data_IF_144349509244
#
_entry.id   IF_144349509244
#
_cell.length_a   1.000
_cell.length_b   1.000
_cell.length_c   1.000
_cell.angle_alpha   90.00
_cell.angle_beta   90.00
_cell.angle_gamma   90.00
#
_symmetry.space_group_name_H-M   'P 1'
#
loop_
_entity.id
_entity.type
_entity.pdbx_description
1 polymer ?
#
# COMPACT_ATOMS: atom_id res chain seq x y z
N UNK A 1 -72.29 -0.35 -44.99
CA UNK A 1 -72.92 0.99 -44.51
C UNK A 1 -72.86 1.24 -43.33
N UNK A 2 -73.02 0.07 -42.62
CA UNK A 2 -73.20 0.20 -41.08
C UNK A 2 -71.71 0.60 -39.96
N UNK A 3 -70.69 0.16 -40.54
CA UNK A 3 -69.46 -0.34 -39.95
C UNK A 3 -69.03 1.65 -39.52
N UNK A 4 -69.32 2.44 -40.39
CA UNK A 4 -68.50 4.11 -40.36
C UNK A 4 -69.50 4.54 -39.02
N UNK A 5 -70.50 4.63 -39.43
CA UNK A 5 -71.36 5.51 -37.78
C UNK A 5 -70.93 4.39 -36.76
N UNK A 6 -70.80 3.53 -36.60
CA UNK A 6 -70.00 2.56 -34.82
C UNK A 6 -68.69 3.23 -34.71
N UNK A 7 -68.02 3.52 -36.30
CA UNK A 7 -66.61 3.93 -35.88
C UNK A 7 -66.67 5.45 -35.28
N UNK A 8 -67.45 6.47 -36.15
CA UNK A 8 -67.45 7.83 -35.37
C UNK A 8 -68.22 7.88 -34.40
N UNK A 9 -69.44 6.63 -33.79
CA UNK A 9 -69.76 6.71 -32.24
C UNK A 9 -68.46 6.31 -31.13
N UNK A 10 -68.05 5.22 -31.39
CA UNK A 10 -66.83 5.21 -30.36
C UNK A 10 -65.42 6.03 -30.22
N UNK A 11 -65.48 6.87 -31.52
CA UNK A 11 -64.28 7.70 -31.23
C UNK A 11 -64.69 8.91 -30.90
N UNK A 12 -66.08 9.32 -30.98
CA UNK A 12 -66.88 10.54 -30.15
C UNK A 12 -67.03 10.17 -28.52
N UNK A 13 -67.02 8.56 -28.40
CA UNK A 13 -67.38 8.59 -26.72
C UNK A 13 -66.13 8.24 -26.19
N UNK A 14 -64.80 7.98 -26.86
CA UNK A 14 -63.46 7.68 -26.67
C UNK A 14 -63.12 9.12 -26.28
N UNK A 15 -63.20 10.47 -27.64
CA UNK A 15 -62.52 11.82 -27.08
C UNK A 15 -63.86 12.13 -25.77
N UNK A 16 -64.60 12.38 -25.20
CA UNK A 16 -65.51 12.52 -24.33
C UNK A 16 -64.75 12.01 -23.16
N UNK A 17 -64.40 10.65 -22.81
CA UNK A 17 -63.89 10.10 -22.09
C UNK A 17 -62.65 10.48 -21.34
N UNK A 18 -61.46 11.06 -23.00
CA UNK A 18 -60.21 11.45 -23.11
C UNK A 18 -60.04 12.97 -22.10
N UNK A 19 -61.70 13.47 -22.37
CA UNK A 19 -62.16 14.93 -22.09
C UNK A 19 -62.28 15.59 -20.46
N UNK A 20 -63.34 13.98 -20.31
CA UNK A 20 -63.50 13.72 -19.06
C UNK A 20 -62.09 13.86 -18.01
N UNK A 21 -61.27 12.66 -18.58
CA UNK A 21 -60.18 12.39 -17.19
C UNK A 21 -58.98 13.32 -17.97
N UNK A 22 -59.14 14.23 -18.49
CA UNK A 22 -58.43 16.03 -18.64
C UNK A 22 -58.64 16.77 -17.61
N UNK A 23 -60.29 17.55 -17.79
CA UNK A 23 -60.97 17.82 -16.85
C UNK A 23 -60.50 17.23 -15.19
N UNK A 24 -60.55 16.00 -14.73
CA UNK A 24 -60.60 15.65 -12.97
C UNK A 24 -59.05 15.94 -13.05
N UNK A 25 -57.73 15.33 -14.12
CA UNK A 25 -56.92 15.94 -13.52
C UNK A 25 -56.19 17.33 -13.87
N UNK A 26 -57.13 18.14 -14.14
CA UNK A 26 -56.76 20.05 -14.04
C UNK A 26 -57.45 19.98 -12.74
N UNK A 27 -58.19 19.56 -11.85
CA UNK A 27 -58.92 19.90 -11.03
C UNK A 27 -58.10 18.65 -9.44
N UNK A 28 -57.51 17.96 -9.56
CA UNK A 28 -56.68 17.23 -8.77
C UNK A 28 -55.54 17.64 -8.75
N UNK A 29 -54.97 18.67 -9.92
CA UNK A 29 -53.65 19.24 -10.20
C UNK A 29 -53.82 20.55 -9.29
N UNK A 30 -54.79 21.53 -9.85
CA UNK A 30 -55.04 22.85 -8.62
C UNK A 30 -54.86 22.44 -7.17
N UNK A 31 -55.62 21.46 -6.92
CA UNK A 31 -55.23 20.98 -5.62
C UNK A 31 -54.11 20.97 -4.82
N UNK A 32 -53.52 20.00 -5.79
CA UNK A 32 -52.06 19.42 -5.22
C UNK A 32 -51.32 20.82 -5.43
N UNK A 33 -51.15 21.67 -6.56
CA UNK A 33 -50.29 22.77 -6.82
C UNK A 33 -50.43 23.83 -5.53
N UNK A 34 -51.85 23.98 -5.19
CA UNK A 34 -52.01 25.03 -4.07
C UNK A 34 -51.46 24.27 -2.55
N UNK A 35 -51.79 22.91 -2.66
CA UNK A 35 -50.56 21.98 -1.19
C UNK A 35 -49.72 22.94 -1.06
N UNK A 36 -48.73 22.03 -2.44
CA UNK A 36 -47.95 22.47 -2.41
C UNK A 36 -47.02 23.90 -1.93
N UNK A 37 -47.61 25.23 -2.49
CA UNK A 37 -47.86 26.56 -2.18
C UNK A 37 -47.34 26.64 -0.90
N UNK A 38 -48.36 26.14 -0.43
CA UNK A 38 -48.84 26.35 1.24
C UNK A 38 -47.92 25.31 1.95
N UNK A 39 -46.99 24.55 1.88
CA UNK A 39 -46.05 23.76 2.34
C UNK A 39 -44.79 24.69 2.01
N UNK A 40 -44.92 25.09 0.65
CA UNK A 40 -43.55 25.82 0.04
C UNK A 40 -43.73 27.42 1.21
N UNK A 41 -44.90 27.90 1.35
CA UNK A 41 -45.16 29.09 2.20
C UNK A 41 -44.27 29.00 3.56
N UNK A 42 -44.56 27.87 4.02
CA UNK A 42 -44.45 26.93 5.79
C UNK A 42 -43.24 27.00 5.62
N UNK A 43 -42.42 26.41 4.88
CA UNK A 43 -41.05 26.50 4.67
C UNK A 43 -40.04 27.77 4.54
N UNK A 44 -40.62 28.38 3.57
CA UNK A 44 -40.09 29.65 4.06
C UNK A 44 -39.94 30.44 4.88
N UNK A 45 -41.02 30.41 5.81
CA UNK A 45 -41.43 31.28 7.19
C UNK A 45 -40.32 30.53 7.64
N UNK A 46 -40.19 29.51 7.84
CA UNK A 46 -38.92 28.80 8.49
C UNK A 46 -37.66 29.37 8.46
N UNK A 47 -37.07 28.60 7.36
CA UNK A 47 -36.24 29.12 6.36
C UNK A 47 -35.64 30.54 6.70
N UNK A 48 -36.56 31.29 6.72
CA UNK A 48 -36.20 32.57 6.77
C UNK A 48 -35.95 33.00 8.30
N UNK A 49 -36.48 32.63 9.27
CA UNK A 49 -36.07 32.57 10.93
C UNK A 49 -35.03 32.30 10.97
N UNK A 50 -34.63 30.80 10.39
CA UNK A 50 -33.76 30.13 10.70
C UNK A 50 -32.08 30.28 9.55
N UNK A 51 -32.46 30.45 8.81
CA UNK A 51 -31.16 30.97 7.51
C UNK A 51 -31.21 32.92 7.04
N UNK A 52 -32.16 33.08 7.26
CA UNK A 52 -32.20 34.61 6.98
C UNK A 52 -32.83 35.03 5.77
N UNK A 53 -33.35 36.22 5.14
CA UNK A 53 -33.87 37.02 4.26
C UNK A 53 -33.17 36.13 2.76
N UNK A 54 -31.70 36.73 3.15
CA UNK A 54 -31.53 36.16 2.00
C UNK A 54 -30.97 34.95 1.79
N UNK A 55 -31.29 33.95 1.85
CA UNK A 55 -31.60 32.35 2.10
C UNK A 55 -32.89 31.74 1.39
N UNK A 56 -33.60 32.73 1.28
CA UNK A 56 -34.79 32.04 0.77
C UNK A 56 -35.30 33.16 -0.46
N UNK A 57 -34.43 34.16 -0.78
CA UNK A 57 -34.86 34.70 -1.34
C UNK A 57 -35.42 34.57 -3.06
N UNK A 58 -34.44 33.35 -3.50
CA UNK A 58 -34.77 32.85 -4.87
C UNK A 58 -36.66 32.17 -4.82
N UNK A 59 -36.81 31.31 -3.53
CA UNK A 59 -37.90 30.50 -3.09
C UNK A 59 -39.43 31.52 -2.98
N UNK A 60 -39.11 32.80 -2.50
CA UNK A 60 -40.21 33.86 -2.41
C UNK A 60 -40.56 34.29 -3.81
N UNK A 61 -39.13 34.35 -5.06
CA UNK A 61 -39.36 34.96 -6.16
C UNK A 61 -40.17 33.81 -6.76
N UNK A 62 -39.76 32.67 -6.90
CA UNK A 62 -41.03 31.73 -6.77
C UNK A 62 -42.16 31.18 -6.52
N UNK A 63 -42.33 31.45 -5.37
CA UNK A 63 -43.53 31.43 -4.61
C UNK A 63 -44.56 32.57 -5.13
N UNK A 64 -43.66 33.87 -5.18
CA UNK A 64 -44.68 34.99 -6.37
C UNK A 64 -44.97 34.80 -7.76
N UNK A 65 -43.87 34.16 -8.20
CA UNK A 65 -44.56 33.87 -9.70
C UNK A 65 -45.45 32.74 -9.98
N UNK A 66 -45.52 31.47 -8.98
CA UNK A 66 -46.48 30.69 -8.83
C UNK A 66 -47.60 31.05 -8.44
N UNK A 67 -48.01 32.13 -7.66
CA UNK A 67 -48.97 32.98 -7.23
C UNK A 67 -50.03 33.45 -8.67
N UNK A 68 -48.92 34.39 -9.30
CA UNK A 68 -49.12 34.75 -10.38
C UNK A 68 -50.27 33.47 -11.09
N UNK A 69 -49.49 32.51 -11.75
CA UNK A 69 -49.40 31.98 -12.56
C UNK A 69 -50.80 30.98 -12.37
N UNK A 70 -51.01 30.60 -10.91
CA UNK A 70 -52.19 30.18 -10.35
C UNK A 70 -53.27 30.69 -10.58
N UNK A 71 -53.39 32.14 -10.31
CA UNK A 71 -54.41 33.16 -10.04
C UNK A 71 -54.95 32.89 -12.14
N UNK A 72 -54.16 32.49 -12.92
CA UNK A 72 -54.78 32.36 -14.46
C UNK A 72 -54.91 31.05 -13.98
N UNK A 73 -54.38 29.91 -13.73
CA UNK A 73 -55.29 28.29 -13.92
C UNK A 73 -56.66 28.33 -12.79
N UNK A 74 -56.71 29.06 -12.04
CA UNK A 74 -58.40 29.02 -11.60
C UNK A 74 -58.96 30.30 -11.67
N UNK A 75 -58.86 31.03 -12.47
CA UNK A 75 -59.56 31.72 -13.70
C UNK A 75 -59.83 31.28 -14.72
N UNK A 76 -59.32 30.51 -15.57
CA UNK A 76 -59.55 29.28 -16.37
C UNK A 76 -60.61 28.29 -15.81
N UNK A 77 -60.45 27.49 -14.51
CA UNK A 77 -61.19 26.97 -14.29
C UNK A 77 -62.60 27.38 -14.06
N UNK A 78 -62.80 28.49 -13.43
CA UNK A 78 -63.82 29.06 -12.79
C UNK A 78 -64.58 29.43 -14.34
N UNK A 79 -63.83 29.75 -15.86
CA UNK A 79 -64.59 30.11 -17.05
C UNK A 79 -65.27 28.57 -17.31
N UNK A 80 -64.70 27.00 -17.32
CA UNK A 80 -64.93 26.09 -17.58
C UNK A 80 -66.11 25.73 -16.83
N UNK A 81 -66.78 26.47 -16.07
CA UNK A 81 -68.06 26.35 -14.92
C UNK A 81 -68.81 27.52 -14.56
N UNK A 82 -68.62 28.30 -15.57
CA UNK A 82 -70.25 29.62 -15.70
C UNK A 82 -71.07 29.05 -16.32
N UNK A 83 -71.93 29.72 -16.70
CA UNK A 83 -73.29 29.81 -17.18
C UNK A 83 -74.03 29.80 -18.61
N UNK A 84 -72.15 30.17 -19.69
CA UNK A 84 -72.08 30.05 -20.82
C UNK A 84 -71.33 28.55 -21.59
N UNK A 85 -72.30 27.96 -21.99
CA UNK A 85 -72.05 26.90 -22.81
C UNK A 85 -70.47 26.83 -23.61
N UNK A 86 -69.51 26.10 -22.85
CA UNK A 86 -68.32 26.25 -23.69
C UNK A 86 -68.27 25.31 -24.94
N UNK A 87 -67.60 25.37 -26.04
CA UNK A 87 -67.23 24.20 -26.83
C UNK A 87 -66.45 23.44 -26.27
N UNK A 88 -66.42 22.00 -26.47
CA UNK A 88 -65.99 20.78 -26.36
C UNK A 88 -64.21 21.06 -26.29
N UNK A 89 -63.75 22.16 -27.55
CA UNK A 89 -61.97 22.04 -28.06
C UNK A 89 -61.70 23.20 -26.80
N UNK A 90 -62.55 24.57 -26.33
CA UNK A 90 -62.56 25.17 -25.58
C UNK A 90 -62.04 24.83 -24.29
N UNK A 91 -62.73 24.21 -23.91
CA UNK A 91 -62.64 23.10 -22.56
C UNK A 91 -61.08 22.46 -22.20
N UNK A 92 -61.24 21.62 -23.88
CA UNK A 92 -59.67 20.89 -24.08
C UNK A 92 -58.33 21.65 -23.91
N UNK A 93 -58.31 22.99 -24.34
CA UNK A 93 -57.61 23.72 -24.42
C UNK A 93 -57.69 24.62 -22.74
N UNK A 94 -58.80 25.03 -22.38
CA UNK A 94 -58.10 25.35 -20.75
C UNK A 94 -57.21 24.01 -19.51
N UNK A 95 -58.31 23.23 -19.72
CA UNK A 95 -58.14 22.08 -19.16
C UNK A 95 -56.74 21.86 -19.16
N UNK A 96 -55.73 21.97 -20.69
CA UNK A 96 -54.66 21.58 -20.66
C UNK A 96 -53.63 22.64 -20.20
N UNK A 97 -54.38 23.50 -20.43
CA UNK A 97 -53.13 24.78 -20.12
C UNK A 97 -52.98 24.90 -18.23
N UNK A 98 -54.48 24.77 -17.33
CA UNK A 98 -54.61 24.58 -16.19
C UNK A 98 -53.50 23.42 -15.71
N UNK A 99 -53.49 22.22 -16.33
CA UNK A 99 -52.40 21.28 -16.15
C UNK A 99 -51.09 21.55 -16.00
N UNK A 100 -50.81 22.49 -17.39
CA UNK A 100 -49.59 22.90 -17.79
C UNK A 100 -48.94 23.99 -16.64
N UNK A 101 -50.02 24.77 -16.01
CA UNK A 101 -49.63 25.97 -15.07
C UNK A 101 -49.05 25.09 -13.65
N UNK A 102 -50.29 24.42 -13.24
CA UNK A 102 -49.87 23.40 -12.31
C UNK A 102 -48.62 22.61 -12.01
N UNK A 103 -48.57 22.07 -13.30
CA UNK A 103 -47.14 21.17 -13.52
C UNK A 103 -45.66 22.05 -13.21
N UNK A 104 -45.87 23.16 -13.79
CA UNK A 104 -44.80 23.90 -13.76
C UNK A 104 -44.62 24.64 -12.56
N UNK A 105 -45.56 25.12 -11.44
CA UNK A 105 -45.35 25.59 -10.34
C UNK A 105 -45.29 24.25 -9.90
N UNK A 106 -45.72 23.44 -9.67
CA UNK A 106 -44.98 22.21 -8.77
C UNK A 106 -43.65 21.98 -8.93
N UNK A 107 -43.15 21.78 -10.18
CA UNK A 107 -41.33 21.38 -10.60
C UNK A 107 -41.05 22.60 -9.83
N UNK A 108 -41.17 24.00 -10.56
CA UNK A 108 -40.86 24.69 -10.01
C UNK A 108 -40.11 25.28 -8.45
N UNK A 109 -40.98 24.75 -7.59
CA UNK A 109 -41.48 25.04 -6.22
C UNK A 109 -40.41 23.83 -5.74
N UNK A 110 -40.83 22.59 -6.33
CA UNK A 110 -39.79 21.21 -5.84
C UNK A 110 -37.91 21.76 -6.22
N UNK A 111 -38.02 22.46 -7.16
CA UNK A 111 -36.47 22.52 -7.54
C UNK A 111 -35.81 23.71 -6.47
N UNK A 112 -36.70 24.59 -6.15
CA UNK A 112 -36.20 25.80 -5.03
C UNK A 112 -36.11 25.17 -3.72
N UNK A 113 -37.59 24.33 -3.45
CA UNK A 113 -37.09 23.87 -1.78
C UNK A 113 -35.94 22.52 -2.01
N UNK A 114 -35.41 21.88 -2.86
CA UNK A 114 -34.41 20.68 -3.21
C UNK A 114 -33.44 21.59 -2.42
N UNK A 115 -33.28 23.07 -3.13
CA UNK A 115 -31.93 23.16 -2.94
C UNK A 115 -31.66 23.86 -1.62
N UNK A 116 -32.67 23.95 -0.61
CA UNK A 116 -32.74 24.69 0.86
C UNK A 116 -33.09 23.41 1.73
N UNK A 117 -33.31 22.27 1.72
CA UNK A 117 -33.56 20.95 2.08
C UNK A 117 -32.65 20.61 2.95
N UNK A 118 -31.14 20.64 2.30
CA UNK A 118 -29.82 20.36 3.40
C UNK A 118 -29.20 21.38 4.71
N UNK A 119 -29.70 22.79 4.03
CA UNK A 119 -29.56 24.17 4.71
C UNK A 119 -30.30 24.00 6.37
N UNK A 120 -31.62 23.82 5.79
CA UNK A 120 -32.63 23.59 6.74
C UNK A 120 -32.60 22.57 7.22
N UNK A 121 -32.39 21.94 7.26
CA UNK A 121 -31.97 20.23 7.82
C UNK A 121 -31.35 20.16 8.96
N UNK A 122 -30.13 21.38 8.60
CA UNK A 122 -29.28 21.26 9.56
C UNK A 122 -29.55 22.74 10.49
N UNK A 123 -30.24 23.76 10.40
CA UNK A 123 -30.54 24.40 11.16
C UNK A 123 -31.40 23.57 12.22
N UNK A 124 -32.80 22.62 11.89
CA UNK A 124 -33.20 21.87 12.71
C UNK A 124 -32.75 20.87 13.36
N UNK A 125 -31.66 20.39 12.69
CA UNK A 125 -30.95 19.50 13.79
C UNK A 125 -29.73 20.36 14.89
N UNK A 126 -29.64 21.47 14.56
CA UNK A 126 -28.83 22.70 15.26
C UNK A 126 -29.18 22.57 17.33
N UNK A 127 -30.35 22.73 17.52
CA UNK A 127 -30.85 22.49 18.91
C UNK A 127 -30.08 21.67 20.00
N UNK A 128 -30.53 20.07 18.85
CA UNK A 128 -30.41 18.52 19.53
C UNK A 128 -29.05 18.56 19.24
N UNK A 129 -28.19 19.11 18.71
CA UNK A 129 -26.85 19.15 18.70
C UNK A 129 -26.32 19.19 19.93
N UNK A 130 -26.26 21.18 20.13
CA UNK A 130 -26.16 21.70 21.55
C UNK A 130 -26.82 21.28 22.64
N UNK A 131 -27.70 20.18 22.64
CA UNK A 131 -28.70 19.55 23.87
C UNK A 131 -27.06 18.65 24.19
N UNK A 132 -27.20 17.48 22.68
CA UNK A 132 -26.19 16.79 22.72
C UNK A 132 -24.93 16.78 23.52
N UNK A 133 -24.06 18.06 22.86
CA UNK A 133 -23.09 18.29 23.54
C UNK A 133 -22.70 18.75 24.87
N UNK A 134 -23.82 19.34 25.45
CA UNK A 134 -23.70 19.78 27.13
C UNK A 134 -24.05 18.33 27.68
N UNK A 135 -24.94 17.19 27.27
CA UNK A 135 -25.13 16.18 27.77
C UNK A 135 -23.97 15.70 27.80
N UNK A 136 -22.91 15.47 26.16
CA UNK A 136 -22.13 14.52 26.61
C UNK A 136 -20.88 14.80 27.75
N UNK A 137 -20.25 16.54 27.88
CA UNK A 137 -19.85 16.69 27.97
C UNK A 137 -19.81 16.90 30.13
N UNK A 138 -21.25 16.83 30.32
CA UNK A 138 -21.90 16.57 31.92
C UNK A 138 -21.41 15.23 32.27
N UNK A 139 -21.68 14.27 31.02
CA UNK A 139 -21.34 12.89 31.43
C UNK A 139 -20.36 12.29 31.45
N UNK A 140 -18.55 13.17 30.61
CA UNK A 140 -17.52 12.79 30.64
C UNK A 140 -16.93 13.70 32.25
N UNK A 141 -17.20 14.70 31.87
CA UNK A 141 -17.23 15.56 33.40
C UNK A 141 -17.17 14.54 34.79
N UNK A 142 -18.66 13.59 34.82
CA UNK A 142 -18.50 12.68 35.86
C UNK A 142 -17.41 11.87 36.28
N UNK A 143 -16.81 11.35 35.21
CA UNK A 143 -15.51 10.36 34.86
C UNK A 143 -14.04 11.04 35.40
N UNK A 144 -14.27 12.21 35.53
CA UNK A 144 -12.96 13.32 35.76
C UNK A 144 -12.60 12.94 37.22
N UNK A 145 -12.99 13.03 38.52
CA UNK A 145 -12.23 12.85 39.45
C UNK A 145 -12.11 10.86 39.11
N UNK A 146 -12.39 9.92 39.12
CA UNK A 146 -12.01 8.74 38.79
C UNK A 146 -10.75 8.76 37.92
N UNK A 147 -10.98 9.48 36.62
CA UNK A 147 -9.64 9.66 35.92
C UNK A 147 -8.21 9.84 36.96
N UNK A 148 -8.48 10.65 37.31
CA UNK A 148 -7.67 11.15 38.85
C UNK A 148 -6.90 10.56 39.36
N UNK A 149 -7.84 9.57 39.88
CA UNK A 149 -7.73 9.01 41.10
C UNK A 149 -6.64 7.25 40.47
N UNK A 150 -7.32 7.34 39.50
CA UNK A 150 -6.64 6.42 38.27
C UNK A 150 -4.98 6.60 37.87
N UNK A 151 -5.00 7.91 37.34
CA UNK A 151 -3.25 8.52 37.07
C UNK A 151 -2.81 8.61 38.54
N UNK A 152 -3.23 8.85 39.64
CA UNK A 152 -2.46 8.59 40.69
C UNK A 152 -2.52 7.62 41.73
N UNK A 153 -3.28 6.19 41.10
CA UNK A 153 -2.60 4.63 41.96
C UNK A 153 -1.84 4.61 40.68
N UNK A 154 -1.58 4.59 39.49
CA UNK A 154 -0.58 4.50 38.26
C UNK A 154 0.32 5.12 39.16
N UNK A 155 0.74 6.28 38.97
CA UNK A 155 1.80 6.69 39.78
C UNK A 155 2.48 6.50 41.29
N UNK A 156 1.65 5.57 41.51
CA UNK A 156 2.64 4.39 43.01
C UNK A 156 3.40 3.44 42.23
N UNK A 157 3.21 2.98 40.89
CA UNK A 157 3.53 1.51 40.35
C UNK A 157 4.03 1.58 39.54
N UNK A 158 4.20 2.97 38.51
CA UNK A 158 4.68 3.06 36.85
C UNK A 158 5.98 4.24 37.54
N UNK A 159 7.21 4.80 36.99
CA UNK A 159 7.31 5.85 36.33
C UNK A 159 7.08 7.01 36.02
N UNK A 160 7.53 7.96 36.14
CA UNK A 160 7.00 9.08 35.62
C UNK A 160 7.07 9.04 33.94
N UNK A 161 8.38 8.66 33.51
CA UNK A 161 8.18 8.17 31.72
C UNK A 161 6.70 7.65 31.59
N UNK A 162 6.65 6.52 32.06
CA UNK A 162 5.70 5.35 31.22
C UNK A 162 4.02 6.18 31.52
N UNK A 163 3.75 7.59 32.23
CA UNK A 163 2.64 8.05 32.51
C UNK A 163 2.62 9.48 31.98
N UNK A 164 3.94 9.46 30.67
CA UNK A 164 3.90 11.03 30.15
C UNK A 164 3.04 11.18 29.21
N UNK A 165 2.10 10.30 28.31
CA UNK A 165 1.17 10.60 27.71
C UNK A 165 -0.24 10.78 28.20
N UNK A 166 -0.44 10.10 29.63
CA UNK A 166 -1.69 10.13 30.47
C UNK A 166 -1.90 10.69 31.76
N UNK A 167 -0.74 10.90 31.91
CA UNK A 167 -0.78 12.51 33.47
C UNK A 167 -1.32 13.37 33.18
N UNK A 168 -1.13 14.34 32.03
CA UNK A 168 -2.34 15.28 32.04
C UNK A 168 -3.79 15.36 31.84
N UNK A 169 -4.02 13.78 31.29
CA UNK A 169 -5.04 13.77 30.57
C UNK A 169 -6.59 14.07 31.41
N UNK A 170 -6.53 13.78 32.59
CA UNK A 170 -7.80 14.62 33.31
C UNK A 170 -7.72 16.08 33.64
N UNK A 171 -6.77 16.91 33.56
CA UNK A 171 -6.77 18.24 33.73
C UNK A 171 -7.28 19.07 32.68
N UNK A 172 -6.39 18.59 31.32
CA UNK A 172 -6.64 18.88 30.17
C UNK A 172 -8.58 18.48 29.28
N UNK A 173 -8.95 17.09 29.65
CA UNK A 173 -10.02 17.39 29.63
C UNK A 173 -11.26 17.98 29.73
N UNK A 174 -10.74 17.96 31.90
CA UNK A 174 -11.59 19.27 32.10
C UNK A 174 -11.86 20.70 31.75
N UNK A 175 -10.24 21.04 31.03
CA UNK A 175 -10.32 22.61 30.86
C UNK A 175 -11.36 22.20 28.96
N UNK A 176 -11.08 21.10 28.46
CA UNK A 176 -11.60 20.99 26.99
C UNK A 176 -13.26 20.84 27.01
N UNK A 177 -13.71 20.21 28.30
CA UNK A 177 -15.40 20.09 28.66
C UNK A 177 -15.73 21.63 28.86
N UNK A 178 -14.86 22.59 29.63
CA UNK A 178 -15.44 23.92 30.16
C UNK A 178 -15.21 24.65 28.81
N UNK A 179 -14.69 24.44 28.07
CA UNK A 179 -14.13 25.18 26.85
C UNK A 179 -15.31 24.79 25.76
N UNK A 180 -16.20 23.53 25.70
CA UNK A 180 -16.98 22.79 24.85
C UNK A 180 -18.20 23.27 25.56
N UNK A 181 -18.70 23.51 27.09
CA UNK A 181 -19.63 23.70 27.29
C UNK A 181 -19.76 25.71 27.11
N UNK A 182 -18.72 26.53 27.04
CA UNK A 182 -18.74 27.62 26.63
C UNK A 182 -19.22 27.98 25.64
N UNK A 183 -18.56 27.38 24.22
CA UNK A 183 -18.92 27.11 23.08
C UNK A 183 -20.00 26.83 22.76
N UNK A 184 -20.50 26.02 23.15
CA UNK A 184 -22.12 25.48 23.11
C UNK A 184 -23.15 26.60 23.59
N UNK A 185 -22.87 27.06 24.20
CA UNK A 185 -23.13 28.68 25.17
C UNK A 185 -23.02 29.63 23.94
N UNK A 186 -21.96 29.51 23.17
CA UNK A 186 -21.91 30.92 22.23
C UNK A 186 -22.77 30.34 21.08
N UNK A 187 -22.97 29.23 20.78
CA UNK A 187 -23.68 28.70 19.56
C UNK A 187 -24.80 28.98 19.82
N UNK A 188 -25.58 28.97 20.74
CA UNK A 188 -26.85 28.84 20.73
C UNK A 188 -27.34 30.70 20.79
N UNK A 189 -26.27 31.66 21.73
CA UNK A 189 -26.67 33.15 21.58
C UNK A 189 -26.42 33.40 20.39
N UNK A 190 -25.23 33.04 19.49
CA UNK A 190 -25.16 33.46 18.21
C UNK A 190 -26.31 32.90 17.28
N UNK A 191 -26.91 31.94 17.19
CA UNK A 191 -28.33 31.73 16.91
C UNK A 191 -29.27 32.37 17.23
N UNK A 192 -29.80 32.70 18.18
CA UNK A 192 -30.86 33.57 18.71
C UNK A 192 -30.48 35.18 17.84
N UNK A 193 -29.13 35.48 18.00
CA UNK A 193 -28.86 36.79 17.32
C UNK A 193 -28.91 36.53 15.79
N UNK A 194 -29.17 35.54 15.21
CA UNK A 194 -29.51 35.58 13.41
C UNK A 194 -28.15 34.78 13.19
N UNK A 195 -26.56 35.27 13.59
CA UNK A 195 -25.30 35.18 13.39
C UNK A 195 -24.98 33.54 13.00
N UNK A 196 -25.61 32.84 12.08
CA UNK A 196 -25.70 31.12 11.55
C UNK A 196 -23.96 31.21 11.80
N UNK A 197 -23.22 31.68 10.94
CA UNK A 197 -21.94 31.10 9.96
C UNK A 197 -20.96 30.65 11.92
N UNK A 198 -21.18 31.72 12.23
CA UNK A 198 -20.28 31.40 14.01
C UNK A 198 -21.12 30.68 14.75
N UNK A 199 -23.02 30.71 14.82
CA UNK A 199 -23.43 29.85 15.48
C UNK A 199 -22.55 28.22 14.82
N UNK A 200 -22.76 28.00 13.79
CA UNK A 200 -21.90 26.43 13.51
C UNK A 200 -20.49 26.79 13.96
N UNK A 201 -19.85 27.48 13.70
CA UNK A 201 -18.33 27.28 13.94
C UNK A 201 -18.05 27.22 15.31
N UNK A 202 -18.85 27.87 16.48
CA UNK A 202 -18.67 27.75 17.71
C UNK A 202 -19.42 26.02 18.25
N UNK A 203 -20.23 25.61 17.39
CA UNK A 203 -21.12 24.34 17.26
C UNK A 203 -19.95 23.11 17.44
N UNK A 204 -19.18 23.41 16.09
CA UNK A 204 -18.28 22.53 15.64
C UNK A 204 -16.94 22.69 16.55
N UNK A 205 -16.61 23.48 16.89
CA UNK A 205 -15.82 23.65 18.28
C UNK A 205 -16.15 23.18 19.74
N UNK A 206 -17.25 22.97 20.02
CA UNK A 206 -18.22 22.64 21.41
C UNK A 206 -17.96 20.82 20.89
N UNK A 207 -18.24 20.86 19.71
CA UNK A 207 -18.55 19.03 20.02
C UNK A 207 -17.24 18.58 19.14
N UNK A 208 -16.10 18.92 19.06
CA UNK A 208 -14.70 18.36 19.10
C UNK A 208 -14.14 18.47 20.70
N UNK A 209 -14.58 19.52 20.84
CA UNK A 209 -13.84 19.47 22.70
C UNK A 209 -14.31 18.81 23.14
N UNK A 210 -15.70 18.65 23.68
CA UNK A 210 -16.28 16.87 24.00
C UNK A 210 -16.21 15.91 23.63
N UNK A 211 -16.13 15.58 22.47
CA UNK A 211 -15.24 14.12 21.86
C UNK A 211 -13.86 13.82 21.96
N UNK A 212 -13.18 15.03 22.30
CA UNK A 212 -11.18 15.17 22.46
C UNK A 212 -11.18 15.17 23.84
N UNK A 213 -12.20 15.32 24.98
CA UNK A 213 -11.78 15.36 26.16
C UNK A 213 -12.69 13.88 26.72
N UNK A 214 -13.65 13.05 26.04
CA UNK A 214 -13.73 11.51 26.17
C UNK A 214 -12.71 10.60 25.56
N UNK A 215 -11.62 11.40 24.89
CA UNK A 215 -10.95 10.40 24.08
C UNK A 215 -9.96 10.16 25.15
N UNK A 216 -9.54 11.51 25.85
CA UNK A 216 -8.19 11.83 27.21
C UNK A 216 -9.15 10.88 28.12
N UNK A 217 -10.37 10.93 28.85
CA UNK A 217 -10.29 10.32 29.76
C UNK A 217 -10.19 8.76 29.23
N UNK A 218 -10.72 8.07 28.23
CA UNK A 218 -10.27 6.83 27.76
C UNK A 218 -9.47 6.36 27.84
N UNK A 219 -8.34 7.51 27.20
CA UNK A 219 -7.12 6.76 27.47
C UNK A 219 -6.58 6.16 28.42
N UNK A 220 -6.74 7.04 29.97
CA UNK A 220 -6.17 6.74 31.54
C UNK A 220 -6.57 5.51 31.49
N UNK A 221 -8.48 5.02 31.23
CA UNK A 221 -8.41 4.20 31.32
C UNK A 221 -8.23 2.86 30.45
N UNK A 222 -7.92 2.84 29.50
CA UNK A 222 -7.15 1.77 28.77
C UNK A 222 -5.35 1.65 28.97
N UNK A 223 -5.04 2.75 29.66
CA UNK A 223 -3.41 2.61 30.08
C UNK A 223 -3.25 1.70 30.78
N UNK A 224 -4.58 1.36 32.14
CA UNK A 224 -3.65 -0.24 32.54
C UNK A 224 -3.75 -0.99 32.64
N UNK A 225 -4.73 -1.53 31.73
CA UNK A 225 -4.95 -2.76 30.60
C UNK A 225 -3.21 -2.84 30.01
N UNK A 226 -2.90 -1.82 29.10
CA UNK A 226 -2.00 -1.91 28.68
C UNK A 226 -0.33 -1.48 29.15
N UNK A 227 -0.33 -1.20 30.17
CA UNK A 227 0.46 -1.61 31.18
C UNK A 227 0.76 -2.59 32.04
N UNK A 228 -0.38 -3.05 32.36
CA UNK A 228 -0.29 -4.58 32.83
C UNK A 228 0.26 -5.79 31.37
N UNK A 229 -0.23 -5.44 30.00
CA UNK A 229 -0.03 -6.33 29.24
C UNK A 229 2.02 -5.94 28.90
N UNK A 230 1.96 -4.99 28.76
CA UNK A 230 3.63 -4.55 28.87
C UNK A 230 4.59 -5.42 29.64
N UNK A 231 4.01 -5.24 31.12
CA UNK A 231 4.88 -5.80 31.98
C UNK A 231 4.61 -7.26 31.64
N UNK A 232 3.23 -8.21 31.38
CA UNK A 232 3.44 -9.48 31.53
C UNK A 232 4.29 -9.99 29.71
N UNK A 233 4.47 -9.29 28.89
CA UNK A 233 4.66 -9.19 27.48
C UNK A 233 6.43 -9.32 28.08
N UNK A 234 7.19 -8.55 28.72
CA UNK A 234 8.43 -8.04 29.32
C UNK A 234 8.65 -9.40 30.43
N UNK A 235 7.77 -9.88 31.11
CA UNK A 235 8.42 -10.88 31.47
C UNK A 235 8.81 -12.36 30.69
N UNK A 236 7.99 -12.53 30.07
CA UNK A 236 7.95 -13.67 29.00
C UNK A 236 9.20 -13.39 28.09
N UNK A 237 9.65 -12.19 27.67
CA UNK A 237 10.51 -11.92 26.64
C UNK A 237 11.96 -11.92 27.15
N UNK A 238 11.55 -11.22 28.63
CA UNK A 238 13.68 -11.88 29.63
C UNK A 238 13.29 -13.22 29.67
N UNK A 239 12.57 -14.23 29.93
CA UNK A 239 13.13 -15.46 29.52
C UNK A 239 13.43 -15.97 28.75
N UNK A 240 13.03 -15.78 27.68
CA UNK A 240 13.52 -16.17 25.94
C UNK A 240 14.97 -15.63 25.23
N UNK A 241 14.92 -14.13 26.14
CA UNK A 241 16.55 -13.43 25.56
C UNK A 241 17.30 -14.48 26.70
N UNK A 242 17.28 -14.49 27.81
CA UNK A 242 18.05 -15.54 28.68
C UNK A 242 18.53 -17.17 27.48
N UNK A 243 17.61 -17.26 27.00
CA UNK A 243 17.63 -18.57 26.20
C UNK A 243 18.28 -18.11 24.78
N UNK A 244 18.19 -17.16 24.28
CA UNK A 244 18.76 -16.77 22.97
C UNK A 244 20.14 -16.34 23.29
N UNK A 245 20.42 -15.88 24.32
CA UNK A 245 21.66 -15.18 25.20
C UNK A 245 22.74 -17.15 25.06
N UNK A 246 22.18 -17.91 25.93
CA UNK A 246 22.84 -19.90 25.47
C UNK A 246 22.85 -19.88 24.21
N UNK A 247 22.04 -19.82 23.39
CA UNK A 247 22.22 -20.29 22.10
C UNK A 247 22.84 -19.38 21.48
N UNK A 248 22.92 -18.42 21.20
CA UNK A 248 23.62 -17.27 20.51
C UNK A 248 25.54 -17.71 20.78
N UNK A 249 25.52 -18.24 22.06
CA UNK A 249 27.03 -18.69 22.22
C UNK A 249 27.79 -19.78 21.54
N UNK A 250 26.93 -20.81 21.00
CA UNK A 250 26.88 -21.79 19.95
C UNK A 250 26.85 -21.12 18.58
N UNK A 251 26.84 -20.15 18.46
CA UNK A 251 26.88 -19.75 17.08
C UNK A 251 28.59 -19.20 16.93
N UNK A 252 28.82 -18.94 15.53
CA UNK A 252 29.84 -18.16 15.24
C UNK A 252 30.32 -17.04 15.65
N UNK A 253 31.40 -16.52 16.74
CA UNK A 253 31.44 -15.55 17.24
C UNK A 253 32.18 -14.50 16.48
N UNK A 254 31.29 -13.99 15.74
CA UNK A 254 32.21 -12.71 15.32
C UNK A 254 31.48 -11.57 15.53
N UNK A 255 32.68 -10.54 15.09
CA UNK A 255 32.00 -9.04 16.39
C UNK A 255 30.71 -8.76 16.46
N UNK A 256 30.02 -8.75 15.38
CA UNK A 256 28.57 -8.17 15.74
C UNK A 256 27.76 -9.15 16.23
N UNK A 257 27.97 -10.66 16.78
CA UNK A 257 27.08 -11.29 17.27
C UNK A 257 27.74 -10.68 18.86
N UNK A 258 29.02 -10.79 19.02
CA UNK A 258 29.68 -10.17 20.58
C UNK A 258 28.90 -9.22 21.10
N UNK A 259 28.89 -7.92 20.28
CA UNK A 259 28.53 -7.01 20.27
C UNK A 259 26.91 -6.88 20.90
N UNK A 260 25.87 -7.95 19.77
CA UNK A 260 24.52 -7.42 20.14
C UNK A 260 24.09 -8.85 21.23
N UNK A 261 25.03 -9.74 21.82
CA UNK A 261 25.10 -10.30 22.97
C UNK A 261 25.37 -9.49 24.15
N UNK A 262 26.61 -8.58 24.19
CA UNK A 262 26.27 -7.33 25.01
C UNK A 262 25.59 -6.55 25.27
N UNK A 263 24.76 -6.20 24.02
CA UNK A 263 23.36 -5.48 24.25
C UNK A 263 22.45 -5.62 25.21
N UNK A 264 22.06 -7.03 24.56
CA UNK A 264 21.03 -7.70 25.12
C UNK A 264 21.11 -8.01 26.72
N UNK A 265 22.85 -8.25 26.92
CA UNK A 265 23.03 -8.59 28.85
C UNK A 265 22.69 -6.85 29.49
N UNK A 266 23.09 -5.94 28.77
CA UNK A 266 23.07 -4.63 29.12
C UNK A 266 21.54 -4.23 29.17
N UNK A 267 20.39 -4.61 28.42
CA UNK A 267 19.15 -4.26 28.20
C UNK A 267 18.59 -5.12 29.56
N UNK A 268 19.49 -6.37 29.49
CA UNK A 268 18.66 -7.40 30.85
C UNK A 268 19.14 -6.89 32.11
N UNK A 269 20.44 -6.54 32.03
CA UNK A 269 21.22 -5.45 33.70
C UNK A 269 20.43 -4.40 33.96
N UNK A 270 19.79 -3.79 33.07
CA UNK A 270 19.07 -1.81 32.91
C UNK A 270 17.51 -2.63 33.42
N UNK A 271 17.39 -4.07 33.80
CA UNK A 271 15.96 -3.75 34.13
C UNK A 271 16.08 -3.86 35.71
N UNK A 272 14.91 -2.87 35.72
CA UNK A 272 14.84 -2.35 37.55
C UNK A 272 14.55 -3.66 38.64
N UNK A 273 14.94 -3.96 40.00
CA UNK A 273 14.55 -4.74 40.89
C UNK A 273 13.24 -4.42 41.24
N UNK A 274 12.64 -5.56 41.73
CA UNK A 274 11.31 -5.87 41.98
C UNK A 274 10.49 -4.69 42.69
N UNK A 275 9.73 -4.12 42.59
CA UNK A 275 9.08 -3.21 43.58
C UNK A 275 9.86 -1.35 43.59
N UNK A 276 10.51 -1.03 42.23
CA UNK A 276 11.02 -0.37 41.96
C UNK A 276 9.65 0.18 40.82
N UNK A 277 9.64 1.76 40.87
CA UNK A 277 8.73 2.11 39.88
C UNK A 277 9.27 2.14 37.98
N UNK A 278 8.47 1.44 37.58
CA UNK A 278 8.94 0.88 36.05
C UNK A 278 9.03 1.76 34.96
N UNK A 279 9.51 1.94 33.74
CA UNK A 279 8.99 2.03 32.69
C UNK A 279 8.63 0.51 31.64
N UNK A 280 7.42 0.00 32.31
CA UNK A 280 7.18 -1.57 31.41
C UNK A 280 7.76 -1.22 29.56
N UNK A 281 7.32 0.13 29.20
CA UNK A 281 6.92 0.51 27.79
C UNK A 281 8.16 0.31 26.93
N UNK A 282 9.37 1.56 28.34
CA UNK A 282 10.72 1.57 27.58
C UNK A 282 11.37 0.33 27.80
N UNK A 283 11.17 -0.50 28.98
CA UNK A 283 12.14 -1.84 28.93
C UNK A 283 11.67 -2.56 27.83
N UNK A 284 10.28 -2.75 27.64
CA UNK A 284 10.13 -3.59 26.37
C UNK A 284 10.44 -3.18 25.02
N UNK A 285 10.61 -1.81 24.80
CA UNK A 285 11.12 -1.29 23.64
C UNK A 285 12.25 -2.22 23.70
N UNK A 286 13.35 -1.82 24.88
CA UNK A 286 14.58 -1.70 24.60
C UNK A 286 15.28 -3.42 24.50
N UNK A 287 13.84 -4.01 24.59
CA UNK A 287 14.40 -5.61 24.68
C UNK A 287 13.94 -5.99 23.90
N UNK A 288 13.08 -5.13 22.54
CA UNK A 288 12.67 -6.16 21.35
C UNK A 288 14.10 -5.30 20.51
N UNK A 289 14.25 -4.76 21.00
CA UNK A 289 15.31 -3.83 19.70
C UNK A 289 16.65 -4.46 20.13
N UNK A 290 16.96 -4.80 21.03
CA UNK A 290 18.17 -5.75 21.31
C UNK A 290 18.16 -7.23 20.84
N UNK A 291 17.23 -7.84 21.24
CA UNK A 291 16.52 -9.20 20.64
C UNK A 291 16.79 -9.29 19.47
N UNK A 292 15.88 -8.22 18.23
CA UNK A 292 15.99 -8.31 17.31
C UNK A 292 17.34 -7.92 16.54
N UNK A 293 18.40 -7.19 16.94
CA UNK A 293 19.69 -7.37 16.81
C UNK A 293 20.68 -8.55 16.71
N UNK A 294 20.32 -9.23 18.05
CA UNK A 294 20.97 -10.69 18.17
C UNK A 294 20.47 -11.60 17.09
N UNK A 295 19.49 -11.75 16.88
CA UNK A 295 18.72 -12.40 15.58
C UNK A 295 19.36 -12.17 14.17
N UNK A 296 19.23 -10.62 14.25
CA UNK A 296 19.95 -10.55 12.61
C UNK A 296 21.67 -10.99 12.76
N UNK A 297 22.20 -10.53 13.79
CA UNK A 297 23.50 -10.52 13.62
C UNK A 297 23.88 -12.42 13.67
N UNK A 298 23.19 -13.10 14.27
CA UNK A 298 23.54 -14.65 14.86
C UNK A 298 22.83 -15.16 13.19
N UNK A 299 21.64 -14.50 12.56
CA UNK A 299 21.00 -15.02 11.11
C UNK A 299 22.41 -14.84 9.96
N UNK A 300 22.89 -13.44 9.79
CA UNK A 300 24.23 -12.96 9.34
C UNK A 300 25.41 -13.99 9.15
N UNK A 301 25.70 -14.15 10.90
CA UNK A 301 27.00 -14.58 10.46
C UNK A 301 26.79 -16.39 10.54
N UNK A 302 25.64 -17.08 10.76
CA UNK A 302 25.05 -18.40 10.03
C UNK A 302 25.13 -18.37 8.35
N UNK A 303 24.61 -17.50 8.21
CA UNK A 303 25.00 -17.41 6.82
C UNK A 303 26.38 -17.48 5.99
N UNK A 304 27.24 -16.29 6.82
CA UNK A 304 28.18 -16.36 6.17
C UNK A 304 29.24 -17.49 6.24
N UNK A 305 29.09 -18.57 7.61
CA UNK A 305 29.59 -20.06 7.79
C UNK A 305 29.28 -20.35 6.91
N UNK A 306 27.69 -20.93 6.74
CA UNK A 306 27.57 -21.28 5.05
C UNK A 306 27.82 -21.10 4.10
N UNK A 307 28.33 -19.64 4.05
CA UNK A 307 28.52 -19.51 2.62
C UNK A 307 30.30 -18.87 2.54
N UNK A 308 31.26 -19.13 2.98
CA UNK A 308 32.44 -18.94 3.00
C UNK A 308 32.62 -18.01 2.07
N UNK A 309 32.87 -16.88 2.15
CA UNK A 309 33.75 -15.52 0.94
C UNK A 309 34.69 -16.47 0.19
N UNK A 310 35.20 -16.46 -1.05
CA UNK A 310 36.73 -16.81 -1.18
C UNK A 310 37.55 -16.14 -1.20
N UNK A 311 38.94 -16.97 -0.21
CA UNK A 311 40.30 -16.27 -0.37
C UNK A 311 40.74 -15.99 -2.07
N UNK A 312 41.03 -14.52 -1.17
CA UNK A 312 41.53 -13.81 -2.37
C UNK A 312 42.82 -14.15 -3.18
N UNK A 313 43.47 -15.10 -2.39
CA UNK A 313 44.74 -15.79 -3.56
C UNK A 313 43.81 -17.02 -4.29
N UNK A 314 42.74 -17.77 -3.71
CA UNK A 314 41.94 -18.90 -4.69
C UNK A 314 41.43 -18.42 -5.79
N UNK A 315 40.88 -16.66 -5.83
CA UNK A 315 40.31 -16.25 -7.16
C UNK A 315 41.39 -15.54 -7.93
N UNK A 316 42.36 -15.50 -7.32
CA UNK A 316 43.61 -14.33 -8.32
C UNK A 316 44.10 -16.34 -8.90
N UNK A 317 44.04 -17.00 -8.46
CA UNK A 317 44.40 -18.13 -8.83
C UNK A 317 43.70 -18.77 -9.84
N UNK A 318 42.18 -19.19 -10.11
CA UNK A 318 41.50 -19.27 -10.89
C UNK A 318 41.34 -18.34 -11.82
N UNK A 319 42.03 -16.62 -11.76
CA UNK A 319 41.55 -15.95 -12.72
C UNK A 319 43.06 -16.20 -13.96
N UNK A 320 43.98 -16.25 -13.26
CA UNK A 320 45.28 -16.87 -13.86
C UNK A 320 45.14 -17.92 -14.62
N UNK A 321 44.59 -18.86 -14.57
CA UNK A 321 44.29 -20.52 -14.93
C UNK A 321 43.30 -20.23 -16.04
N UNK A 322 42.29 -19.18 -15.99
CA UNK A 322 41.40 -18.94 -17.34
C UNK A 322 42.21 -18.26 -18.14
N UNK A 323 43.10 -17.33 -17.37
CA UNK A 323 44.00 -16.58 -18.87
C UNK A 323 44.74 -17.37 -19.36
N UNK A 324 45.57 -18.38 -18.82
CA UNK A 324 46.30 -19.19 -19.21
C UNK A 324 45.68 -20.47 -20.42
N UNK A 325 44.43 -20.79 -20.23
CA UNK A 325 43.96 -21.65 -20.39
C UNK A 325 43.22 -20.88 -22.31
N UNK A 326 42.66 -19.57 -22.03
CA UNK A 326 42.40 -18.58 -23.60
C UNK A 326 43.45 -18.30 -23.68
N UNK A 327 44.50 -18.27 -23.50
CA UNK A 327 45.85 -18.01 -24.17
C UNK A 327 46.01 -19.49 -25.34
N UNK A 328 46.36 -20.51 -24.41
CA UNK A 328 46.15 -21.75 -25.14
C UNK A 328 44.98 -21.98 -26.19
N UNK A 329 43.83 -21.53 -26.09
CA UNK A 329 43.13 -21.83 -26.88
C UNK A 329 43.36 -20.70 -28.05
N UNK A 330 43.12 -19.80 -27.74
CA UNK A 330 43.60 -18.84 -29.30
C UNK A 330 44.85 -19.25 -30.04
N UNK A 331 45.99 -19.54 -29.05
CA UNK A 331 47.18 -19.98 -29.79
C UNK A 331 46.60 -21.09 -30.91
N UNK A 332 46.06 -21.97 -30.17
CA UNK A 332 45.68 -23.54 -31.23
C UNK A 332 44.86 -22.93 -32.32
N UNK A 333 44.16 -22.32 -32.01
CA UNK A 333 42.63 -21.85 -33.03
C UNK A 333 43.32 -20.73 -33.73
N UNK A 334 44.54 -20.36 -33.75
CA UNK A 334 45.15 -18.95 -34.68
C UNK A 334 45.72 -19.80 -35.28
N UNK A 335 46.69 -20.95 -35.01
CA UNK A 335 47.71 -21.52 -36.09
C UNK A 335 47.04 -22.43 -37.29
N UNK A 336 45.72 -22.59 -36.93
CA UNK A 336 45.36 -23.72 -37.70
C UNK A 336 43.62 -23.90 -38.30
N UNK A 337 43.78 -22.20 -38.23
CA UNK A 337 42.09 -21.43 -39.19
C UNK A 337 41.93 -22.40 -40.42
N UNK A 338 42.87 -22.80 -41.08
CA UNK A 338 42.01 -23.76 -42.25
C UNK A 338 41.03 -24.83 -41.68
N UNK A 339 41.48 -25.57 -40.58
CA UNK A 339 41.09 -26.92 -40.18
C UNK A 339 39.86 -26.81 -38.83
N UNK A 340 40.00 -25.54 -38.03
CA UNK A 340 39.22 -25.43 -37.02
C UNK A 340 37.63 -25.25 -37.53
N UNK A 341 36.67 -25.83 -36.79
CA UNK A 341 35.51 -25.53 -37.43
C UNK A 341 34.90 -24.40 -36.57
N UNK A 342 33.55 -24.18 -36.54
CA UNK A 342 32.48 -22.96 -36.07
C UNK A 342 32.72 -23.27 -34.36
N UNK A 343 31.89 -24.53 -34.01
CA UNK A 343 32.06 -24.51 -32.64
C UNK A 343 33.16 -24.55 -31.75
N UNK A 344 34.67 -24.25 -32.00
CA UNK A 344 35.37 -24.40 -31.31
C UNK A 344 35.89 -22.77 -31.35
N UNK A 345 35.40 -21.91 -32.36
CA UNK A 345 35.67 -20.01 -32.39
C UNK A 345 34.21 -19.75 -31.46
N UNK A 346 33.26 -20.51 -31.72
CA UNK A 346 32.03 -20.10 -31.05
C UNK A 346 32.29 -19.69 -29.38
N UNK A 347 32.80 -21.44 -29.07
CA UNK A 347 33.32 -21.49 -27.68
C UNK A 347 34.35 -20.65 -27.20
N UNK A 348 35.48 -20.05 -28.16
CA UNK A 348 36.36 -19.22 -27.59
C UNK A 348 36.16 -17.85 -27.56
N UNK A 349 34.84 -17.23 -28.35
CA UNK A 349 34.19 -15.77 -28.13
C UNK A 349 33.55 -15.98 -26.95
N UNK A 350 32.96 -17.24 -26.53
CA UNK A 350 32.11 -17.03 -25.43
C UNK A 350 32.96 -17.10 -24.13
N UNK A 351 34.21 -17.81 -23.84
CA UNK A 351 35.01 -17.11 -23.09
C UNK A 351 35.78 -16.52 -22.85
N UNK A 352 36.04 -15.57 -24.19
CA UNK A 352 36.43 -14.17 -24.01
C UNK A 352 35.82 -13.56 -23.52
N UNK A 353 34.31 -13.36 -23.90
CA UNK A 353 33.08 -12.44 -23.24
C UNK A 353 33.16 -12.67 -21.78
N UNK A 354 33.02 -14.03 -21.36
CA UNK A 354 32.86 -14.50 -19.78
C UNK A 354 34.08 -14.27 -19.24
N UNK A 355 34.89 -13.51 -19.63
CA UNK A 355 36.75 -13.32 -19.18
C UNK A 355 36.73 -11.57 -19.36
N UNK A 356 35.94 -10.46 -20.10
CA UNK A 356 35.71 -9.35 -20.06
C UNK A 356 34.46 -8.96 -19.11
N UNK A 357 33.55 -9.82 -18.97
CA UNK A 357 32.37 -9.64 -18.10
C UNK A 357 33.14 -9.55 -16.81
N UNK A 358 33.92 -10.57 -16.46
CA UNK A 358 35.06 -10.57 -15.43
C UNK A 358 35.43 -9.48 -14.68
N UNK A 359 36.16 -8.56 -15.71
CA UNK A 359 36.88 -7.52 -15.49
C UNK A 359 36.21 -6.03 -15.35
N UNK A 360 34.40 -6.48 -15.55
CA UNK A 360 33.39 -5.36 -15.21
C UNK A 360 32.96 -5.56 -13.66
N UNK A 361 32.73 -6.83 -13.31
CA UNK A 361 32.73 -7.36 -12.25
C UNK A 361 33.73 -6.76 -10.99
N UNK A 362 34.96 -6.55 -11.43
CA UNK A 362 36.12 -6.22 -10.53
C UNK A 362 36.79 -4.77 -10.66
N UNK A 363 35.87 -4.20 -11.81
CA UNK A 363 35.80 -2.90 -11.86
C UNK A 363 37.06 -2.08 -12.45
N UNK A 364 38.15 -3.08 -13.12
CA UNK A 364 39.17 -3.25 -13.90
C UNK A 364 39.71 -4.34 -14.67
N UNK A 365 41.42 -4.09 -15.01
CA UNK A 365 41.67 -5.46 -15.30
C UNK A 365 41.85 -6.61 -14.56
N UNK A 366 40.95 -8.03 -14.36
CA UNK A 366 41.27 -8.26 -13.53
C UNK A 366 42.45 -9.06 -12.84
N UNK A 367 43.85 -9.27 -14.28
CA UNK A 367 45.02 -9.84 -13.90
C UNK A 367 45.56 -8.70 -13.12
N UNK A 368 45.44 -7.33 -13.00
CA UNK A 368 46.58 -6.38 -12.21
C UNK A 368 45.49 -5.92 -11.42
N UNK A 369 44.01 -6.03 -10.92
CA UNK A 369 43.44 -4.97 -9.80
C UNK A 369 44.25 -5.36 -8.58
N UNK A 370 44.94 -4.88 -7.62
CA UNK A 370 45.65 -4.82 -6.34
C UNK A 370 44.52 -5.76 -5.68
N UNK A 371 42.77 -5.41 -5.08
CA UNK A 371 42.13 -6.35 -4.42
C UNK A 371 41.22 -6.76 -5.05
N UNK A 372 40.05 -7.43 -4.81
CA UNK A 372 38.84 -7.51 -4.65
C UNK A 372 37.66 -7.57 -3.68
N UNK A 373 36.93 -6.61 -3.76
CA UNK A 373 36.00 -6.66 -2.62
C UNK A 373 35.57 -8.08 -2.29
N UNK A 374 35.73 -7.73 -1.29
CA UNK A 374 34.61 -9.87 -0.47
C UNK A 374 33.64 -9.93 -1.35
N UNK A 375 32.59 -8.79 -1.23
CA UNK A 375 31.21 -9.39 -1.72
C UNK A 375 31.40 -9.70 -3.07
N UNK A 376 32.16 -9.03 -3.90
CA UNK A 376 32.41 -9.34 -5.49
C UNK A 376 33.37 -10.83 -5.82
N UNK A 377 33.96 -11.14 -4.81
CA UNK A 377 35.07 -12.12 -4.90
C UNK A 377 34.25 -13.98 -5.25
N UNK A 378 33.17 -14.16 -4.85
CA UNK A 378 32.40 -15.18 -5.34
C UNK A 378 31.62 -15.02 -6.63
N UNK A 379 31.50 -13.93 -7.01
CA UNK A 379 30.75 -13.81 -8.38
C UNK A 379 32.47 -13.94 -8.97
N UNK A 380 33.51 -13.12 -8.91
CA UNK A 380 34.69 -13.55 -9.47
C UNK A 380 35.13 -14.78 -10.09
N UNK A 381 35.23 -15.63 -8.78
CA UNK A 381 35.37 -16.95 -9.14
C UNK A 381 34.78 -17.55 -9.91
N UNK A 382 33.41 -17.54 -9.99
CA UNK A 382 32.68 -17.74 -10.65
C UNK A 382 32.92 -17.61 -12.70
N UNK A 383 33.31 -16.53 -12.70
CA UNK A 383 33.46 -15.65 -13.88
C UNK A 383 34.41 -16.93 -14.33
N UNK A 384 35.48 -16.39 -13.74
CA UNK A 384 36.91 -16.85 -13.83
C UNK A 384 36.43 -18.39 -14.12
N UNK A 385 36.12 -19.21 -13.41
CA UNK A 385 36.25 -21.00 -13.68
C UNK A 385 35.67 -21.03 -15.02
N UNK A 386 34.54 -20.48 -15.13
CA UNK A 386 33.39 -20.45 -16.45
C UNK A 386 34.13 -19.88 -17.64
N UNK A 387 34.78 -19.11 -17.59
CA UNK A 387 35.87 -18.83 -18.86
C UNK A 387 36.58 -19.52 -18.64
N UNK A 388 37.43 -20.46 -17.76
CA UNK A 388 38.24 -21.47 -18.17
C UNK A 388 37.42 -23.08 -18.21
N UNK A 389 36.51 -23.36 -18.13
CA UNK A 389 35.97 -24.27 -18.67
C UNK A 389 35.56 -24.15 -20.12
N UNK A 390 35.53 -22.60 -20.85
CA UNK A 390 34.60 -22.46 -22.16
C UNK A 390 35.68 -22.58 -22.61
N UNK A 391 37.55 -21.81 -22.36
CA UNK A 391 38.65 -21.98 -23.25
C UNK A 391 38.93 -23.38 -23.37
N UNK A 392 38.64 -24.79 -22.34
CA UNK A 392 38.75 -25.90 -22.52
C UNK A 392 37.88 -26.77 -23.31
N UNK A 393 36.86 -26.11 -23.21
CA UNK A 393 35.92 -26.82 -24.45
C UNK A 393 36.06 -26.06 -25.61
N UNK A 394 36.57 -24.81 -26.20
CA UNK A 394 37.43 -24.34 -27.05
C UNK A 394 38.41 -25.68 -27.58
N UNK A 395 39.26 -25.63 -27.11
CA UNK A 395 40.44 -26.18 -27.39
C UNK A 395 40.21 -27.66 -27.71
N UNK A 396 39.23 -28.39 -26.79
CA UNK A 396 38.87 -29.74 -26.99
C UNK A 396 38.20 -29.97 -28.72
N UNK A 397 37.37 -28.99 -28.85
CA UNK A 397 36.74 -28.60 -30.18
C UNK A 397 37.77 -28.63 -31.10
N UNK A 398 38.43 -27.60 -31.12
CA UNK A 398 40.11 -27.41 -32.17
C UNK A 398 40.81 -28.60 -32.38
N UNK A 399 41.19 -29.65 -30.96
CA UNK A 399 41.78 -30.53 -30.85
C UNK A 399 41.17 -31.73 -31.94
N UNK A 400 39.81 -31.90 -31.74
CA UNK A 400 39.29 -32.87 -32.88
C UNK A 400 39.27 -32.38 -33.99
N UNK A 401 38.75 -31.10 -34.52
CA UNK A 401 39.10 -30.59 -35.89
C UNK A 401 40.58 -30.75 -36.62
N UNK A 402 41.08 -30.90 -35.66
CA UNK A 402 43.28 -30.83 -36.45
C UNK A 402 43.14 -32.54 -36.46
N UNK A 403 42.69 -33.32 -35.47
CA UNK A 403 42.64 -34.87 -35.98
C UNK A 403 42.02 -35.48 -37.06
N UNK A 404 40.49 -34.57 -37.14
CA UNK A 404 40.06 -35.12 -38.58
C UNK A 404 40.21 -35.03 -39.59
N UNK A 405 41.14 -33.38 -39.53
CA UNK A 405 41.85 -33.31 -40.73
C UNK A 405 43.30 -33.83 -41.19
N UNK A 406 43.88 -34.84 -39.97
CA UNK A 406 44.93 -35.63 -40.44
C UNK A 406 44.84 -36.20 -41.57
N UNK A 407 45.73 -36.45 -42.94
CA UNK A 407 44.73 -37.69 -43.49
C UNK A 407 45.15 -38.92 -43.06
N UNK A 408 43.83 -40.20 -42.83
CA UNK A 408 44.34 -41.26 -42.17
C UNK A 408 45.29 -41.96 -43.39
N UNK A 409 46.08 -42.25 -43.11
CA UNK A 409 47.35 -43.22 -43.63
C UNK A 409 46.75 -44.57 -43.57
N UNK A 410 45.72 -44.83 -44.26
CA UNK A 410 45.28 -45.85 -44.77
C UNK A 410 45.71 -46.89 -45.82
N UNK A 411 45.57 -48.18 -45.70
CA UNK A 411 46.35 -49.32 -46.14
C UNK A 411 47.05 -49.50 -47.45
N UNK A 412 48.35 -49.89 -47.56
CA UNK A 412 48.86 -49.81 -48.70
C UNK A 412 48.11 -50.91 -49.87
N UNK A 413 48.27 -51.18 -50.42
CA UNK A 413 47.95 -51.99 -51.92
C UNK A 413 48.53 -52.83 -52.39
N UNK A 414 48.54 -53.75 -52.24
CA UNK A 414 49.11 -55.23 -52.36
C UNK A 414 49.83 -55.00 -54.26
N UNK A 415 51.04 -54.92 -54.57
CA UNK A 415 51.62 -55.36 -55.56
C UNK A 415 53.09 -55.69 -54.75
N UNK A 416 54.12 -57.28 -55.48
CA UNK A 416 53.94 -57.91 -56.58
C UNK A 416 55.23 -58.07 -57.35
N UNK A 417 56.03 -58.59 -56.69
CA UNK A 417 57.39 -59.01 -57.59
C UNK A 417 58.71 -58.83 -57.03
N UNK A 418 59.60 -60.19 -56.93
CA UNK A 418 60.46 -60.70 -56.41
C UNK A 418 62.10 -60.44 -56.78
N UNK A 419 63.12 -60.21 -56.19
CA UNK A 419 64.27 -60.53 -56.14
C UNK A 419 65.10 -59.51 -55.35
N UNK A 420 65.72 -59.85 -54.40
CA UNK A 420 67.49 -60.90 -54.18
C UNK A 420 68.74 -59.75 -54.58
N UNK A 421 69.51 -59.79 -53.47
CA UNK A 421 70.59 -58.81 -53.46
C UNK A 421 70.79 -58.27 -52.61
N UNK A 422 71.67 -59.10 -51.29
CA UNK A 422 72.98 -58.46 -50.80
C UNK A 422 73.65 -57.15 -50.09
N UNK A 423 73.79 -57.21 -49.09
CA UNK A 423 75.05 -56.22 -48.17
C UNK A 423 74.80 -55.16 -47.27
N UNK A 424 74.57 -55.44 -45.91
CA UNK A 424 75.84 -55.29 -45.11
C UNK A 424 76.37 -54.19 -45.42
N UNK A 425 76.22 -52.81 -44.29
CA UNK A 425 77.52 -52.67 -43.55
C UNK A 425 76.87 -50.89 -43.07
N UNK A 426 76.57 -51.22 -41.71
CA UNK A 426 77.56 -49.77 -40.69
C UNK A 426 76.51 -48.35 -41.12
N UNK A 427 76.49 -47.75 -40.09
CA UNK A 427 76.29 -47.40 -38.65
C UNK A 427 75.57 -46.05 -38.11
N UNK A 428 74.93 -45.70 -37.25
CA UNK A 428 75.20 -46.03 -35.97
C UNK A 428 75.19 -44.51 -35.07
N UNK A 429 74.36 -44.67 -34.10
CA UNK A 429 74.50 -43.41 -33.03
C UNK A 429 73.47 -42.54 -33.22
N UNK A 430 72.27 -41.93 -32.65
CA UNK A 430 72.01 -41.86 -31.27
C UNK A 430 71.95 -39.81 -31.02
N UNK A 431 70.62 -39.43 -30.78
CA UNK A 431 70.20 -40.15 -29.53
C UNK A 431 68.86 -38.96 -29.57
N UNK A 432 68.26 -39.68 -28.47
CA UNK A 432 67.20 -39.01 -27.33
C UNK A 432 66.36 -37.73 -27.74
N UNK A 433 64.89 -37.64 -26.83
CA UNK A 433 64.73 -38.16 -25.74
C UNK A 433 63.01 -38.01 -26.39
N UNK A 434 62.54 -39.05 -26.07
CA UNK A 434 60.45 -39.49 -26.05
C UNK A 434 60.46 -39.66 -24.47
N UNK A 435 59.17 -39.25 -23.86
CA UNK A 435 57.96 -40.17 -22.94
C UNK A 435 58.30 -38.97 -21.92
N UNK A 436 56.62 -39.01 -21.53
CA UNK A 436 56.24 -40.02 -20.34
C UNK A 436 54.71 -39.48 -20.28
N UNK A 437 53.34 -40.31 -20.06
CA UNK A 437 52.41 -40.25 -19.87
C UNK A 437 51.89 -40.30 -18.28
N UNK A 438 50.94 -39.65 -17.58
CA UNK A 438 50.13 -40.10 -16.67
C UNK A 438 49.40 -39.10 -15.55
N UNK A 439 48.19 -39.08 -15.93
CA UNK A 439 47.34 -38.23 -14.56
C UNK A 439 47.59 -38.10 -13.16
N UNK A 440 46.58 -37.54 -12.50
CA UNK A 440 45.91 -37.31 -11.47
C UNK A 440 44.97 -36.80 -10.98
N UNK A 441 43.66 -37.41 -10.77
CA UNK A 441 42.65 -36.55 -9.85
C UNK A 441 43.04 -37.05 -8.24
N UNK A 442 43.10 -35.85 -7.43
CA UNK A 442 42.76 -35.71 -6.69
C UNK A 442 41.50 -34.59 -6.11
N UNK A 443 40.54 -35.34 -5.61
CA UNK A 443 39.60 -34.71 -4.78
C UNK A 443 39.92 -34.76 -3.22
N UNK A 444 39.78 -33.54 -2.07
CA UNK A 444 40.00 -33.68 -0.95
C UNK A 444 38.67 -33.35 -0.57
N UNK A 445 37.94 -33.82 -0.05
CA UNK A 445 36.64 -34.06 0.82
C UNK A 445 37.35 -34.32 2.02
N UNK A 446 37.14 -33.11 3.33
CA UNK A 446 38.01 -33.18 4.43
C UNK A 446 36.68 -32.32 5.46
N UNK A 447 35.03 -33.14 6.14
CA UNK A 447 34.99 -32.91 7.27
C UNK A 447 35.57 -33.59 8.33
N UNK A 448 35.44 -32.20 9.52
CA UNK A 448 35.99 -32.92 10.53
C UNK A 448 35.27 -33.47 11.90
N UNK A 449 35.82 -34.10 12.17
CA UNK A 449 34.80 -34.60 13.42
C UNK A 449 36.37 -35.00 14.62
N UNK A 450 35.58 -34.10 15.81
CA UNK A 450 36.03 -34.22 17.12
C UNK A 450 37.63 -33.61 17.16
N UNK A 451 37.78 -32.48 17.68
CA UNK A 451 38.14 -32.37 19.46
C UNK A 451 38.12 -30.70 19.24
#
# INVERSE_FOLDING_TARGET
>A
MAGFWGRRKREQAETAQQDADLARRAQSSLVAADEHIRLAVDEVSFAEAELGPNAVGDLRAALDSVRTHMQEAFHLHQLNHDEIPDTADELRTRNTRIVQLCEWAEDLLEDRMAALAEPIERARRAPEIIARVRADAARVRERIPHARETVARLATRYAPSALEGVAANPAEAEQLLSFAEHSAGVAERRREAGQREQANLAMEAATEAARRAETLVDAVETFEVEALRAEATLGAIVEDSRGDLIAARTAPQVPAVIEAMSALQTALAALPAAGVNTDPFEHLTRMREANAALDAAVAAALERAARPIPELGHVRNAIDDADRQLAVARDVIAGHRGWIGADARTRLAEAERVRADLDRVVGGAAATVPTIPEDDRDQAMEFARRSAQLAGDALRYAQRDIDASRPSAGPHPQWGGPMEGFGRRTGGGSDLVGGILGGLVIGSILDGIFD
#
